data_IF_763275778578
#
_entry.id   IF_763275778578
#
_cell.length_a   1.000
_cell.length_b   1.000
_cell.length_c   1.000
_cell.angle_alpha   90.00
_cell.angle_beta   90.00
_cell.angle_gamma   90.00
#
_symmetry.space_group_name_H-M   'P 1'
#
loop_
_entity.id
_entity.type
_entity.pdbx_description
1 polymer ?
#
# COMPACT_ATOMS: atom_id res chain seq x y z
N UNK A 1 27.51 -7.71 2.09
CA UNK A 1 26.92 -8.14 0.92
C UNK A 1 24.95 -7.78 1.38
N UNK A 2 24.64 -7.55 0.18
CA UNK A 2 23.15 -7.90 0.45
C UNK A 2 22.75 -9.12 -0.14
N UNK A 3 22.00 -10.03 0.93
CA UNK A 3 21.47 -11.11 1.17
C UNK A 3 20.23 -11.92 0.42
N UNK A 4 20.21 -10.62 -0.76
CA UNK A 4 18.93 -11.17 -1.64
C UNK A 4 19.00 -12.41 -1.73
N UNK A 5 17.78 -13.48 -0.82
CA UNK A 5 17.63 -14.53 -0.55
C UNK A 5 16.66 -14.86 0.73
N UNK A 6 17.47 -13.68 1.62
CA UNK A 6 16.42 -14.16 3.06
C UNK A 6 15.06 -14.18 2.89
N UNK A 7 14.18 -14.63 1.93
CA UNK A 7 12.72 -14.06 2.10
C UNK A 7 12.17 -12.47 1.25
N UNK A 8 12.87 -12.55 0.43
CA UNK A 8 12.50 -10.79 -0.02
C UNK A 8 11.29 -11.20 -1.03
N UNK A 9 10.43 -10.51 -1.03
CA UNK A 9 9.48 -10.73 -1.78
C UNK A 9 9.10 -9.28 -2.56
N UNK A 10 9.15 -9.20 -4.10
CA UNK A 10 9.05 -7.94 -4.75
C UNK A 10 7.69 -8.69 -5.60
N UNK A 11 6.68 -7.94 -5.95
CA UNK A 11 5.83 -8.14 -6.67
C UNK A 11 5.57 -6.71 -7.86
N UNK A 12 5.24 -6.47 -8.95
CA UNK A 12 4.77 -5.46 -9.66
C UNK A 12 3.95 -6.11 -10.37
N UNK A 13 2.09 -5.34 -9.94
CA UNK A 13 1.36 -5.81 -10.55
C UNK A 13 0.36 -4.52 -11.66
N UNK A 14 -0.47 -4.77 -12.40
CA UNK A 14 -1.07 -4.33 -13.39
C UNK A 14 -2.64 -4.67 -13.62
N UNK A 15 -3.22 -3.67 -13.15
CA UNK A 15 -4.85 -4.00 -13.01
C UNK A 15 -5.25 -2.79 -14.21
N UNK A 16 -6.04 -3.19 -15.08
CA UNK A 16 -6.47 -2.53 -16.25
C UNK A 16 -8.56 -2.78 -15.97
N UNK A 17 -8.91 -1.93 -16.12
CA UNK A 17 -10.20 -2.26 -16.25
C UNK A 17 -10.92 -1.09 -17.64
N UNK A 18 -12.02 -1.21 -18.45
CA UNK A 18 -12.79 -0.34 -18.97
C UNK A 18 -13.91 -0.91 -18.81
N UNK A 19 -15.31 0.37 -18.64
CA UNK A 19 -16.15 0.71 -18.90
C UNK A 19 -17.11 1.46 -19.94
N UNK A 20 -17.68 0.86 -20.63
CA UNK A 20 -18.45 1.19 -21.82
C UNK A 20 -20.12 0.91 -21.35
N UNK A 21 -20.91 2.28 -21.31
CA UNK A 21 -21.82 2.56 -21.26
C UNK A 21 -22.30 2.66 -22.72
N UNK A 22 -23.04 1.87 -23.37
CA UNK A 22 -23.65 1.66 -24.77
C UNK A 22 -24.92 2.87 -24.64
N UNK A 23 -25.50 3.96 -23.92
CA UNK A 23 -26.78 4.67 -24.18
C UNK A 23 -25.58 6.49 -24.32
N UNK A 24 -24.25 6.42 -23.84
CA UNK A 24 -23.25 7.58 -23.64
C UNK A 24 -22.36 7.86 -24.60
N UNK A 25 -21.86 6.69 -25.21
CA UNK A 25 -20.18 6.67 -26.30
C UNK A 25 -19.35 6.70 -25.50
N UNK A 26 -19.62 6.98 -24.16
CA UNK A 26 -18.31 7.79 -22.97
C UNK A 26 -17.59 5.99 -22.58
N UNK A 27 -16.62 5.91 -23.18
CA UNK A 27 -15.92 4.87 -22.12
C UNK A 27 -14.68 5.30 -21.34
N UNK A 28 -14.83 4.69 -19.97
CA UNK A 28 -13.78 5.41 -19.26
C UNK A 28 -13.00 4.28 -18.83
N UNK A 29 -11.90 4.34 -19.27
CA UNK A 29 -11.25 3.39 -18.98
C UNK A 29 -10.14 4.10 -17.65
N UNK A 30 -9.79 2.82 -17.03
CA UNK A 30 -8.76 2.77 -15.71
C UNK A 30 -7.75 1.59 -15.50
N UNK A 31 -6.36 2.45 -15.19
CA UNK A 31 -5.46 1.87 -15.51
C UNK A 31 -4.71 2.18 -14.02
N UNK A 32 -3.74 0.79 -13.11
CA UNK A 32 -3.66 0.96 -11.59
C UNK A 32 -2.55 0.16 -11.76
N UNK A 33 -1.28 0.61 -11.49
CA UNK A 33 -0.13 -0.35 -10.96
C UNK A 33 0.55 -0.53 -9.40
N UNK A 34 0.52 -1.89 -9.38
CA UNK A 34 0.95 -1.63 -7.89
C UNK A 34 2.55 -2.08 -7.61
N UNK A 35 3.33 -1.74 -7.19
CA UNK A 35 4.63 -2.43 -6.60
C UNK A 35 4.07 -2.73 -5.41
N UNK A 36 5.21 -4.01 -4.80
CA UNK A 36 4.80 -4.32 -3.28
C UNK A 36 6.53 -5.16 -3.06
N UNK A 37 6.75 -4.53 -2.14
CA UNK A 37 8.07 -4.74 -1.53
C UNK A 37 8.23 -5.15 0.03
N UNK A 38 8.37 -6.50 0.07
CA UNK A 38 8.50 -6.90 1.29
C UNK A 38 9.67 -7.91 2.10
N UNK A 39 10.62 -7.49 2.86
CA UNK A 39 11.69 -8.04 3.56
C UNK A 39 11.51 -8.10 4.93
N UNK A 40 11.80 -9.34 5.32
CA UNK A 40 11.90 -9.84 6.91
C UNK A 40 13.54 -9.55 7.09
N UNK A 41 13.57 -8.96 8.04
CA UNK A 41 14.63 -8.37 8.45
C UNK A 41 15.67 -9.17 9.32
N UNK A 42 14.37 -9.70 10.24
CA UNK A 42 14.91 -10.70 11.17
C UNK A 42 13.50 -11.92 11.82
N UNK A 43 13.54 -12.68 12.23
CA UNK A 43 12.24 -13.32 12.78
C UNK A 43 11.17 -12.79 13.81
N UNK A 44 11.77 -11.49 14.06
CA UNK A 44 10.59 -10.51 14.96
C UNK A 44 10.26 -8.95 14.21
N UNK A 45 11.05 -8.76 12.91
CA UNK A 45 11.33 -7.30 12.15
C UNK A 45 10.89 -7.82 10.78
N UNK A 46 9.83 -6.93 10.21
CA UNK A 46 10.05 -6.54 8.58
C UNK A 46 10.04 -5.28 8.26
N UNK A 47 10.39 -4.74 7.65
CA UNK A 47 10.04 -4.16 6.28
C UNK A 47 9.39 -4.23 5.22
N UNK A 48 7.68 -3.66 5.14
CA UNK A 48 6.92 -3.75 3.77
C UNK A 48 7.00 -1.73 3.00
N UNK A 49 6.83 -2.42 2.07
CA UNK A 49 6.53 -0.89 0.84
C UNK A 49 5.46 -1.27 0.22
N UNK A 50 4.44 -0.41 -0.36
CA UNK A 50 3.52 -0.89 -1.32
C UNK A 50 3.74 0.49 -2.09
N UNK A 51 3.57 0.89 -3.28
CA UNK A 51 3.20 1.99 -4.29
C UNK A 51 2.26 1.51 -5.34
N UNK A 52 1.47 2.70 -5.26
CA UNK A 52 0.40 2.36 -6.21
C UNK A 52 0.43 3.71 -7.59
N UNK A 53 0.29 3.15 -8.49
CA UNK A 53 0.20 4.77 -9.00
C UNK A 53 -1.43 4.38 -10.09
N UNK A 54 -1.94 5.52 -9.97
CA UNK A 54 -3.14 5.37 -10.85
C UNK A 54 -3.47 6.32 -11.75
N UNK A 55 -3.23 5.53 -12.81
CA UNK A 55 -2.47 6.33 -14.63
C UNK A 55 -3.54 7.28 -14.91
N UNK A 56 -4.69 7.68 -14.69
CA UNK A 56 -6.04 8.23 -15.28
C UNK A 56 -5.70 9.21 -14.58
N UNK A 57 -5.63 9.57 -13.27
CA UNK A 57 -5.87 11.17 -12.33
C UNK A 57 -4.30 11.23 -12.26
N UNK A 58 -3.09 10.63 -12.64
CA UNK A 58 -2.03 10.84 -12.12
C UNK A 58 -1.93 11.12 -10.59
N UNK A 59 -2.30 10.09 -9.65
CA UNK A 59 -1.89 10.31 -8.51
C UNK A 59 -1.73 8.99 -8.18
N UNK A 60 -0.31 9.30 -7.45
CA UNK A 60 0.58 8.04 -7.00
C UNK A 60 0.34 8.55 -5.30
N UNK A 61 0.62 6.97 -4.71
CA UNK A 61 0.31 6.27 -3.11
C UNK A 61 1.69 5.53 -2.73
N UNK A 62 2.29 6.15 -2.06
CA UNK A 62 3.14 5.24 -1.08
C UNK A 62 2.68 4.66 0.19
N UNK A 63 2.90 3.69 0.75
CA UNK A 63 3.48 3.60 1.92
C UNK A 63 4.61 2.85 2.16
N UNK A 64 5.16 2.90 3.79
CA UNK A 64 6.52 1.93 4.27
C UNK A 64 5.82 1.82 5.45
N UNK A 65 6.18 0.54 5.86
CA UNK A 65 5.73 -0.29 7.20
C UNK A 65 6.87 -0.72 7.85
N UNK A 66 7.67 -0.41 9.19
CA UNK A 66 8.32 -1.01 9.90
C UNK A 66 7.44 -1.68 10.87
N UNK A 67 7.86 -3.16 10.92
CA UNK A 67 7.36 -3.61 12.57
C UNK A 67 8.18 -4.49 12.87
N UNK A 68 8.31 -4.62 14.44
CA UNK A 68 9.14 -5.25 15.35
C UNK A 68 8.21 -5.73 16.57
N UNK A 69 8.28 -6.91 16.53
CA UNK A 69 7.53 -7.71 17.62
C UNK A 69 8.76 -7.83 18.67
N UNK A 70 8.49 -7.31 19.98
CA UNK A 70 9.20 -8.02 21.10
C UNK A 70 8.27 -8.87 21.77
N UNK A 71 8.34 -9.18 22.97
CA UNK A 71 7.70 -10.49 23.76
C UNK A 71 6.21 -10.25 23.34
N UNK A 72 5.61 -9.58 24.36
CA UNK A 72 4.07 -9.14 24.72
C UNK A 72 3.81 -7.71 24.07
N UNK A 73 4.07 -7.65 23.16
CA UNK A 73 4.27 -6.06 22.59
C UNK A 73 4.85 -6.02 20.77
N UNK A 74 3.49 -5.87 19.91
CA UNK A 74 4.29 -5.52 18.68
C UNK A 74 4.16 -4.06 18.06
N UNK A 75 5.28 -3.57 17.44
CA UNK A 75 5.28 -1.93 16.95
C UNK A 75 5.40 -2.13 15.37
N UNK A 76 4.72 -0.77 15.29
CA UNK A 76 4.37 -0.73 14.13
C UNK A 76 5.20 0.96 13.56
N UNK A 77 5.47 0.98 12.85
CA UNK A 77 5.76 2.31 12.14
C UNK A 77 5.38 2.75 11.03
N UNK A 78 4.55 2.92 10.33
CA UNK A 78 3.91 3.21 9.18
C UNK A 78 4.33 4.81 8.82
N UNK A 79 4.66 5.27 7.51
CA UNK A 79 4.74 6.13 6.69
C UNK A 79 4.12 6.12 5.68
N UNK A 80 3.22 6.97 5.39
CA UNK A 80 2.72 6.94 3.78
C UNK A 80 2.15 8.39 3.18
N UNK A 81 2.04 8.56 2.17
CA UNK A 81 1.57 9.90 1.67
C UNK A 81 0.42 9.04 0.57
N UNK A 82 -0.68 9.75 1.02
CA UNK A 82 -1.90 9.49 -0.27
C UNK A 82 -2.60 10.48 -0.76
N UNK A 83 -2.78 10.47 -1.98
CA UNK A 83 -3.69 11.70 -2.18
C UNK A 83 -4.90 11.67 -2.11
N UNK A 84 -5.06 13.15 -1.82
CA UNK A 84 -6.85 13.87 -1.26
C UNK A 84 -7.91 13.16 -1.85
N UNK A 85 -8.08 12.62 -3.06
CA UNK A 85 -8.92 11.62 -3.49
C UNK A 85 -8.10 10.38 -4.45
N UNK A 86 -8.69 9.30 -3.25
CA UNK A 86 -8.38 8.29 -4.17
C UNK A 86 -9.68 7.42 -4.86
N UNK A 87 -9.71 7.19 -6.56
CA UNK A 87 -10.94 7.00 -6.91
C UNK A 87 -10.51 5.18 -7.42
N UNK A 88 -11.48 4.45 -7.05
CA UNK A 88 -11.34 3.24 -7.83
C UNK A 88 -10.84 1.91 -6.76
N UNK A 89 -10.55 2.03 -5.80
CA UNK A 89 -10.28 1.08 -4.56
C UNK A 89 -11.36 1.98 -3.33
N UNK A 90 -12.60 0.47 -3.69
CA UNK A 90 -13.41 0.58 -2.32
C UNK A 90 -13.04 1.22 -1.01
N UNK A 91 -13.09 2.45 -0.55
CA UNK A 91 -12.87 2.91 1.02
C UNK A 91 -14.29 2.16 1.56
N UNK A 92 -13.54 0.89 2.22
CA UNK A 92 -14.31 0.31 3.32
C UNK A 92 -14.05 1.70 4.65
N UNK A 93 -14.84 2.10 4.83
CA UNK A 93 -15.37 3.53 5.92
C UNK A 93 -14.40 3.39 7.16
N UNK A 94 -14.12 2.06 7.37
CA UNK A 94 -12.68 1.55 8.48
C UNK A 94 -11.50 1.73 8.45
N UNK A 95 -10.91 2.02 7.30
CA UNK A 95 -9.73 2.95 6.90
C UNK A 95 -10.04 4.43 6.61
N UNK A 96 -9.82 4.98 7.73
CA UNK A 96 -9.99 6.60 7.06
C UNK A 96 -8.42 6.89 6.60
N UNK A 97 -8.27 6.87 5.71
CA UNK A 97 -7.15 7.06 4.73
C UNK A 97 -6.82 8.56 4.92
N UNK A 98 -6.02 8.89 5.66
CA UNK A 98 -5.39 10.50 5.88
C UNK A 98 -5.29 10.70 4.35
N UNK A 99 -5.48 11.59 3.56
CA UNK A 99 -4.80 12.31 2.59
C UNK A 99 -3.50 13.10 2.63
N UNK A 100 -2.68 13.19 2.24
CA UNK A 100 -1.35 13.74 2.44
C UNK A 100 -0.34 12.96 2.91
N UNK A 101 0.56 13.39 3.31
CA UNK A 101 1.75 12.26 3.66
C UNK A 101 1.60 12.78 5.40
N UNK A 102 2.22 11.40 5.89
CA UNK A 102 1.20 10.89 7.53
C UNK A 102 2.42 9.91 7.68
N UNK A 103 2.83 10.53 9.46
CA UNK A 103 3.56 8.77 10.24
C UNK A 103 2.36 8.37 11.06
N UNK A 104 2.36 7.16 10.86
CA UNK A 104 1.51 6.49 12.09
C UNK A 104 1.96 5.62 12.89
N UNK A 105 1.64 5.41 14.11
CA UNK A 105 2.64 4.43 14.82
C UNK A 105 1.30 3.67 15.82
N UNK A 106 1.58 2.55 15.91
CA UNK A 106 0.50 1.26 16.23
C UNK A 106 1.54 0.65 17.61
N UNK A 107 0.90 0.79 18.49
CA UNK A 107 1.48 -0.27 19.65
C UNK A 107 0.34 -1.44 19.81
N UNK A 108 0.51 -2.49 20.10
CA UNK A 108 -0.58 -4.14 20.24
C UNK A 108 -0.08 -4.50 20.83
N UNK A 109 -0.19 -4.83 22.98
CA UNK A 109 -0.29 -5.72 23.49
C UNK A 109 -0.69 -6.98 23.56
N UNK A 110 0.06 -8.19 23.17
CA UNK A 110 -1.11 -9.36 23.70
C UNK A 110 -0.23 -9.90 25.35
N UNK A 111 -1.84 -10.28 25.58
CA UNK A 111 -1.57 -10.77 27.23
C UNK A 111 -1.19 -12.53 26.83
#
# INVERSE_FOLDING_TARGET
>A
TFGIGKGLTISKEYLFSKYSDNQLNDSISRGISAFSFNYPLNFFSSLSALVYQQWNNDKQTLMLNYQHQFNNLSGYIILYYNPDSIEGIQQNDIFRSFAGPGIQLLLVYNH
#
